data_IF_418649823820
#
_entry.id   IF_418649823820
#
_cell.length_a   1.000
_cell.length_b   1.000
_cell.length_c   1.000
_cell.angle_alpha   90.00
_cell.angle_beta   90.00
_cell.angle_gamma   90.00
#
_symmetry.space_group_name_H-M   'P 1'
#
loop_
_entity.id
_entity.type
_entity.pdbx_description
1 polymer ?
#
# COMPACT_ATOMS: atom_id res chain seq x y z
N UNK A 1 -5.36 17.10 -0.81
CA UNK A 1 -5.54 15.98 -0.75
C UNK A 1 -4.27 14.97 -0.64
N UNK A 2 -3.45 14.23 0.01
CA UNK A 2 -2.31 14.04 0.27
C UNK A 2 -2.17 12.49 -0.56
N UNK A 3 -1.03 11.94 -0.81
CA UNK A 3 -0.71 10.84 -1.79
C UNK A 3 0.19 10.31 -1.11
N UNK A 4 0.03 8.74 -1.22
CA UNK A 4 1.33 7.97 -0.55
C UNK A 4 1.57 6.75 -1.78
N UNK A 5 3.32 6.97 -2.10
CA UNK A 5 3.34 6.49 -3.12
C UNK A 5 4.41 5.41 -2.51
N UNK A 6 4.26 3.55 -3.07
CA UNK A 6 4.89 2.88 -2.76
C UNK A 6 5.85 2.18 -3.87
N UNK A 7 7.09 2.33 -3.79
CA UNK A 7 7.56 2.08 -5.17
C UNK A 7 8.54 0.34 -4.91
N UNK A 8 8.07 -0.48 -5.23
CA UNK A 8 7.78 -1.89 -5.33
C UNK A 8 8.23 -2.23 -3.59
N UNK A 9 6.94 -2.40 -3.33
CA UNK A 9 6.72 -2.59 -2.01
C UNK A 9 7.36 -4.40 -2.05
N UNK A 10 8.03 -4.88 -1.50
CA UNK A 10 8.55 -6.06 -0.63
C UNK A 10 7.70 -6.79 0.55
N UNK A 11 7.32 -6.38 1.46
CA UNK A 11 7.30 -6.96 2.76
C UNK A 11 5.62 -6.57 2.68
N UNK A 12 4.53 -7.82 2.89
CA UNK A 12 3.00 -7.24 2.82
C UNK A 12 2.74 -7.31 4.09
N UNK A 13 3.42 -7.54 5.52
CA UNK A 13 2.88 -6.53 6.60
C UNK A 13 2.61 -5.02 6.83
N UNK A 14 3.82 -4.52 5.84
CA UNK A 14 4.37 -2.98 5.56
C UNK A 14 3.20 -2.33 5.07
N UNK A 15 2.91 -2.50 3.50
CA UNK A 15 2.22 -2.74 2.97
C UNK A 15 0.46 -2.31 3.51
N UNK A 16 0.07 -3.72 4.08
CA UNK A 16 -0.81 -3.87 4.85
C UNK A 16 -1.30 -2.64 6.11
N UNK A 17 0.27 -2.30 7.08
CA UNK A 17 -0.05 -1.62 7.77
C UNK A 17 -0.16 0.22 7.01
N UNK A 18 0.49 0.63 5.99
CA UNK A 18 -0.08 1.60 4.92
C UNK A 18 -1.37 2.08 4.42
N UNK A 19 -2.10 0.61 4.00
CA UNK A 19 -3.54 1.00 3.49
C UNK A 19 -4.71 1.08 4.88
N UNK A 20 -3.92 0.71 6.08
CA UNK A 20 -4.68 1.08 6.97
C UNK A 20 -4.82 2.03 7.64
N UNK A 21 -3.63 3.11 7.53
CA UNK A 21 -2.79 4.69 7.64
C UNK A 21 -4.08 5.66 6.48
N UNK A 22 -3.96 4.99 4.92
CA UNK A 22 -4.59 5.68 4.50
C UNK A 22 -5.86 5.41 4.36
N UNK A 23 -6.41 4.48 4.77
CA UNK A 23 -7.87 3.87 5.09
C UNK A 23 -8.60 5.55 6.35
N UNK A 24 -7.67 5.48 7.20
CA UNK A 24 -7.93 6.15 8.51
C UNK A 24 -8.04 7.60 8.33
N UNK A 25 -6.89 7.97 7.27
CA UNK A 25 -6.85 9.67 7.12
C UNK A 25 -6.95 10.58 6.22
N UNK A 26 -7.75 9.50 4.77
CA UNK A 26 -8.49 9.59 3.61
C UNK A 26 -7.36 10.24 2.56
N UNK A 27 -5.95 9.60 2.46
CA UNK A 27 -5.38 9.54 1.76
C UNK A 27 -5.40 8.31 0.60
N UNK A 28 -4.53 8.91 -0.15
CA UNK A 28 -4.84 8.01 -1.60
C UNK A 28 -3.72 7.14 -1.63
N UNK A 29 -3.44 6.25 -1.69
CA UNK A 29 -2.20 4.67 -1.82
C UNK A 29 -2.06 4.46 -3.19
N UNK A 30 -0.55 4.51 -3.70
CA UNK A 30 -0.29 4.04 -5.48
C UNK A 30 0.59 2.76 -4.84
N UNK A 31 0.63 2.23 -5.53
CA UNK A 31 1.85 0.65 -5.50
C UNK A 31 2.02 0.66 -6.67
N UNK A 32 3.20 0.46 -7.09
CA UNK A 32 4.18 0.78 -8.22
C UNK A 32 5.03 -0.65 -8.27
N UNK A 33 4.66 -1.64 -9.22
CA UNK A 33 5.09 -2.61 -9.75
C UNK A 33 6.32 -2.56 -10.06
N UNK A 34 6.91 -4.18 -9.70
CA UNK A 34 6.78 -5.47 -9.22
C UNK A 34 6.30 -5.27 -7.33
N UNK A 35 5.11 -5.69 -7.27
CA UNK A 35 5.22 -6.37 -5.58
C UNK A 35 5.89 -7.63 -5.56
N UNK A 36 6.40 -7.26 -4.89
CA UNK A 36 7.33 -8.65 -4.09
C UNK A 36 6.26 -10.02 -3.43
N UNK A 37 5.13 -9.63 -3.49
CA UNK A 37 3.89 -10.55 -2.95
C UNK A 37 2.81 -10.45 -3.57
N UNK A 38 2.15 -11.09 -3.80
CA UNK A 38 0.49 -11.24 -4.28
C UNK A 38 -0.53 -10.75 -3.58
N UNK A 39 -1.27 -9.64 -4.40
CA UNK A 39 -2.34 -9.06 -3.78
C UNK A 39 -3.43 -10.04 -3.79
N UNK A 40 -3.74 -10.64 -2.44
CA UNK A 40 -4.84 -11.38 -2.24
C UNK A 40 -6.47 -11.34 -1.89
N UNK A 41 -7.30 -11.73 -2.42
CA UNK A 41 -8.53 -10.75 -1.74
C UNK A 41 -9.17 -11.91 -1.29
N UNK A 42 -9.52 -11.52 0.46
CA UNK A 42 -10.01 -12.51 1.00
C UNK A 42 -11.68 -12.41 0.81
#
# INVERSE_FOLDING_TARGET
>A
MFHIVLFQPEIPPNTGNIIRLCANSGTTLHLVKPLGFELTRK
#
